data_IF_901422092317
#
_entry.id   IF_901422092317
#
_cell.length_a   1.000
_cell.length_b   1.000
_cell.length_c   1.000
_cell.angle_alpha   90.00
_cell.angle_beta   90.00
_cell.angle_gamma   90.00
#
_symmetry.space_group_name_H-M   'P 1'
#
loop_
_entity.id
_entity.type
_entity.pdbx_description
1 polymer ?
#
# COMPACT_ATOMS: atom_id res chain seq x y z
N UNK A 1 -16.47 -0.81 13.67
CA UNK A 1 -15.32 -0.53 14.52
C UNK A 1 -15.43 0.86 14.04
N UNK A 2 -15.75 2.09 14.92
CA UNK A 2 -14.99 3.22 14.89
C UNK A 2 -13.93 4.49 15.32
N UNK A 3 -13.05 4.62 15.05
CA UNK A 3 -11.83 5.35 15.11
C UNK A 3 -11.88 6.55 16.30
N UNK A 4 -11.91 6.21 17.37
CA UNK A 4 -12.14 7.47 18.11
C UNK A 4 -11.13 8.58 17.78
N UNK A 5 -11.42 10.10 18.18
CA UNK A 5 -10.25 10.95 18.07
C UNK A 5 -9.02 11.21 17.87
N UNK A 6 -8.15 11.35 16.70
CA UNK A 6 -6.87 11.53 16.79
C UNK A 6 -6.40 12.63 17.94
N UNK A 7 -5.11 12.52 18.55
CA UNK A 7 -5.09 13.50 19.65
C UNK A 7 -3.44 13.64 19.45
N UNK A 8 -2.90 14.75 19.73
CA UNK A 8 -1.37 14.52 19.50
C UNK A 8 -0.58 15.19 21.07
N UNK A 9 -0.12 14.50 21.85
CA UNK A 9 0.53 14.31 23.49
C UNK A 9 2.43 14.78 23.02
N UNK A 10 2.88 16.06 22.93
CA UNK A 10 4.20 16.43 22.76
C UNK A 10 4.68 15.86 23.64
N UNK A 11 6.19 14.69 23.34
CA UNK A 11 7.18 14.60 24.67
C UNK A 11 7.99 15.62 25.24
N UNK A 12 7.94 15.74 26.66
CA UNK A 12 8.56 17.03 26.92
C UNK A 12 10.00 16.99 27.04
N UNK A 13 10.79 15.75 26.07
CA UNK A 13 12.20 16.00 26.00
C UNK A 13 12.75 14.90 24.73
N UNK A 14 13.94 14.51 25.18
CA UNK A 14 14.18 13.37 24.40
C UNK A 14 14.15 12.30 25.33
N UNK A 15 14.01 10.89 24.39
CA UNK A 15 13.90 9.79 25.25
C UNK A 15 14.75 8.95 23.83
N UNK A 16 14.65 7.33 25.11
CA UNK A 16 16.07 6.43 24.20
C UNK A 16 15.06 4.96 23.47
N UNK A 17 15.25 4.57 22.75
CA UNK A 17 15.19 3.27 22.15
C UNK A 17 14.80 2.31 22.99
N UNK A 18 14.06 1.60 23.12
CA UNK A 18 13.93 0.32 24.16
C UNK A 18 12.97 0.93 25.19
N UNK A 19 13.20 1.91 25.74
CA UNK A 19 11.97 2.39 26.81
C UNK A 19 10.81 2.23 26.79
N UNK A 20 10.43 1.80 28.15
CA UNK A 20 8.97 1.35 28.09
C UNK A 20 7.92 2.02 28.78
N UNK A 21 7.96 3.93 28.72
CA UNK A 21 7.67 4.67 28.98
C UNK A 21 8.02 5.89 28.10
N UNK A 22 7.13 7.11 28.42
CA UNK A 22 7.30 8.13 27.79
C UNK A 22 7.77 9.10 28.36
N UNK A 23 7.83 10.76 28.66
CA UNK A 23 7.53 11.63 29.35
C UNK A 23 6.63 12.43 28.30
N UNK A 24 5.57 12.95 28.82
CA UNK A 24 4.77 14.31 27.37
C UNK A 24 4.39 15.56 28.51
N UNK A 25 4.56 16.26 27.53
CA UNK A 25 4.15 17.78 28.43
C UNK A 25 2.87 17.95 29.07
N UNK A 26 1.87 16.95 28.64
CA UNK A 26 0.77 17.18 29.55
C UNK A 26 -0.08 15.80 28.82
N UNK A 27 -0.88 14.82 29.97
CA UNK A 27 -1.16 13.78 29.38
C UNK A 27 -2.99 13.38 30.11
N UNK A 28 -3.07 14.42 29.93
CA UNK A 28 -4.46 14.85 30.24
C UNK A 28 -5.77 14.06 28.90
N UNK A 29 -6.79 12.99 29.85
CA UNK A 29 -7.49 12.19 29.00
C UNK A 29 -6.89 11.44 28.21
N UNK A 30 -5.49 10.92 28.47
CA UNK A 30 -5.12 9.46 28.30
C UNK A 30 -5.42 8.46 29.90
N UNK A 31 -5.92 7.37 29.21
CA UNK A 31 -6.27 6.17 30.21
C UNK A 31 -5.27 4.53 29.90
N UNK A 32 -5.32 4.20 31.53
CA UNK A 32 -4.38 2.57 31.27
C UNK A 32 -5.69 2.22 30.47
N UNK A 33 -5.17 1.04 29.52
CA UNK A 33 -5.22 0.04 28.02
C UNK A 33 -5.77 1.13 26.87
N UNK A 34 -5.52 2.47 26.90
CA UNK A 34 -5.38 2.44 25.33
C UNK A 34 -4.40 2.26 24.51
N UNK A 35 -4.63 2.17 23.41
CA UNK A 35 -3.74 1.95 22.64
C UNK A 35 -2.78 3.30 21.76
N UNK A 36 -1.78 3.63 21.88
CA UNK A 36 -1.47 5.02 21.14
C UNK A 36 -0.14 4.92 20.05
N UNK A 37 -0.04 5.30 19.76
CA UNK A 37 1.63 5.56 18.73
C UNK A 37 2.20 6.59 19.33
N UNK A 38 3.58 5.99 19.39
CA UNK A 38 4.88 7.20 19.57
C UNK A 38 6.00 7.31 18.38
N UNK A 39 6.03 8.16 17.75
CA UNK A 39 6.95 8.97 16.66
C UNK A 39 7.55 10.32 16.68
N UNK A 40 8.01 10.42 15.97
CA UNK A 40 8.81 11.95 16.00
C UNK A 40 8.48 12.24 14.30
N UNK A 41 8.90 13.58 13.98
CA UNK A 41 8.28 14.63 13.15
C UNK A 41 9.57 14.53 11.72
N UNK A 42 9.98 13.89 11.85
CA UNK A 42 10.93 13.29 10.81
C UNK A 42 11.09 11.77 10.31
N UNK A 43 10.48 10.88 11.52
CA UNK A 43 10.39 9.60 11.27
C UNK A 43 8.50 9.09 11.29
N UNK A 44 8.25 10.05 11.25
CA UNK A 44 6.64 9.99 10.65
C UNK A 44 6.38 9.47 9.00
N UNK A 45 5.79 8.62 9.13
CA UNK A 45 5.42 7.73 7.89
C UNK A 45 6.82 6.71 7.90
N UNK A 46 7.44 6.55 8.65
CA UNK A 46 8.30 5.64 8.38
C UNK A 46 8.22 4.41 9.05
N UNK A 47 9.10 3.50 9.28
CA UNK A 47 9.07 2.12 9.72
C UNK A 47 9.54 1.96 11.94
N UNK A 48 9.83 3.13 11.90
CA UNK A 48 10.05 3.89 13.34
C UNK A 48 8.80 3.86 14.48
N UNK A 49 7.91 4.19 13.97
CA UNK A 49 6.60 4.49 14.73
C UNK A 49 6.48 3.76 15.69
N UNK A 50 6.26 3.40 16.91
CA UNK A 50 5.90 2.77 17.94
C UNK A 50 4.02 2.02 17.73
N UNK A 51 3.89 1.02 18.15
CA UNK A 51 2.60 1.29 18.37
C UNK A 51 2.42 0.21 19.96
N UNK A 52 1.71 1.09 20.78
CA UNK A 52 1.87 0.45 22.38
C UNK A 52 0.48 0.43 22.97
N UNK A 53 0.01 -0.49 23.94
CA UNK A 53 -0.44 0.32 25.20
C UNK A 53 -0.17 0.70 26.34
N UNK A 54 -1.08 1.73 26.64
CA UNK A 54 -0.98 2.26 27.86
C UNK A 54 -0.89 1.52 29.08
N UNK A 55 0.04 1.36 30.04
CA UNK A 55 0.00 0.20 31.16
C UNK A 55 0.31 1.28 32.32
N UNK A 56 0.42 2.13 32.61
CA UNK A 56 0.28 2.76 33.76
C UNK A 56 0.48 4.90 33.71
N UNK A 57 0.09 5.23 34.22
CA UNK A 57 0.56 7.00 33.98
C UNK A 57 0.54 7.62 35.51
N UNK A 58 1.34 8.15 35.59
CA UNK A 58 1.83 8.89 36.53
C UNK A 58 2.79 10.14 36.64
N UNK A 59 1.70 11.35 37.10
CA UNK A 59 1.64 12.58 36.55
C UNK A 59 1.55 12.80 34.93
N UNK A 60 2.85 13.00 34.77
CA UNK A 60 3.04 13.37 32.98
C UNK A 60 3.73 11.92 32.27
N UNK A 61 4.25 11.26 32.85
CA UNK A 61 4.68 10.03 32.44
C UNK A 61 3.89 8.57 31.94
N UNK A 62 3.97 8.05 30.71
CA UNK A 62 3.14 7.17 30.15
C UNK A 62 4.08 6.11 30.44
N UNK A 63 3.51 4.86 30.73
CA UNK A 63 4.44 3.51 30.65
C UNK A 63 3.54 3.15 29.95
N UNK A 64 4.37 2.19 28.86
CA UNK A 64 3.96 1.17 27.41
C UNK A 64 4.08 -0.13 27.92
N UNK A 65 3.55 -0.89 27.26
CA UNK A 65 3.83 -2.29 27.14
C UNK A 65 4.56 -3.30 26.62
N UNK A 66 5.77 -2.34 26.10
CA UNK A 66 7.06 -2.53 25.46
C UNK A 66 7.79 -1.17 25.27
N UNK A 67 8.96 -1.34 24.97
CA UNK A 67 9.64 -0.03 24.27
C UNK A 67 10.06 0.00 23.36
N UNK A 68 10.56 1.46 23.04
CA UNK A 68 9.87 2.68 21.86
C UNK A 68 11.37 2.20 21.18
N UNK A 69 10.23 1.90 19.05
CA UNK A 69 11.65 1.63 18.55
C UNK A 69 12.41 2.52 17.83
N UNK A 70 12.32 3.57 18.59
CA UNK A 70 13.08 4.97 17.79
C UNK A 70 13.85 5.91 19.07
N UNK A 71 15.49 5.93 18.93
CA UNK A 71 15.77 7.42 19.68
C UNK A 71 15.10 8.64 19.16
N UNK A 72 14.81 9.82 20.70
CA UNK A 72 14.21 10.52 19.80
C UNK A 72 14.52 11.53 20.51
N UNK A 73 15.36 12.76 19.82
CA UNK A 73 15.29 14.02 19.93
C UNK A 73 14.85 15.35 20.19
N UNK A 74 14.74 15.78 21.20
CA UNK A 74 13.32 17.06 21.52
C UNK A 74 12.90 17.66 20.59
N UNK A 75 14.23 17.98 19.41
CA UNK A 75 14.21 19.09 18.42
C UNK A 75 13.54 18.28 17.38
N UNK A 76 13.43 17.05 17.11
CA UNK A 76 12.77 16.20 16.35
C UNK A 76 11.21 16.18 16.52
N UNK A 77 10.86 16.87 17.95
CA UNK A 77 9.37 17.27 18.11
C UNK A 77 8.77 15.76 18.13
N UNK A 78 9.05 14.72 19.18
CA UNK A 78 8.96 13.96 19.57
C UNK A 78 7.11 13.89 20.10
N UNK A 79 6.38 13.02 19.68
CA UNK A 79 4.65 12.15 19.63
C UNK A 79 4.64 11.64 20.48
N UNK A 80 3.61 10.99 20.99
CA UNK A 80 2.31 10.25 21.53
C UNK A 80 1.29 10.82 20.73
N UNK A 81 0.90 9.78 20.16
CA UNK A 81 -0.44 10.38 19.66
C UNK A 81 -1.45 9.40 19.83
N UNK A 82 -2.91 9.17 19.81
CA UNK A 82 -3.86 8.28 19.90
C UNK A 82 -4.56 8.03 17.87
N UNK A 83 -3.40 8.16 17.12
CA UNK A 83 -3.39 8.01 15.99
C UNK A 83 -2.86 6.36 15.91
N UNK A 84 -3.75 5.26 15.70
CA UNK A 84 -2.93 4.12 15.30
C UNK A 84 -3.91 3.15 14.66
N UNK A 85 -3.79 2.39 13.42
CA UNK A 85 -4.69 1.43 12.82
C UNK A 85 -5.87 1.03 13.81
N UNK A 86 -7.29 0.76 13.15
CA UNK A 86 -8.44 -0.01 14.19
C UNK A 86 -7.94 -1.42 14.43
N UNK A 87 -7.07 -1.88 13.53
CA UNK A 87 -6.78 -3.39 13.39
C UNK A 87 -5.37 -3.58 13.16
N UNK A 88 -4.38 -4.05 14.30
CA UNK A 88 -3.38 -4.18 13.53
C UNK A 88 -2.30 -5.87 14.18
N UNK A 89 -1.21 -6.42 13.63
CA UNK A 89 -0.74 -7.59 13.86
C UNK A 89 0.67 -7.27 13.38
N UNK A 90 1.65 -7.51 14.37
CA UNK A 90 3.25 -6.96 13.60
C UNK A 90 3.33 -9.04 14.49
N UNK A 91 4.35 -9.37 13.77
CA UNK A 91 4.99 -11.00 13.44
C UNK A 91 4.04 -12.16 13.98
N UNK A 92 2.62 -11.81 13.34
CA UNK A 92 1.40 -12.74 13.71
C UNK A 92 1.62 -13.57 12.31
N UNK A 93 0.84 -14.95 12.87
CA UNK A 93 0.74 -16.03 11.75
C UNK A 93 -0.71 -16.80 11.93
N UNK A 94 -1.00 -17.38 11.02
CA UNK A 94 -2.33 -17.81 10.89
C UNK A 94 -3.18 -17.22 11.46
N UNK A 95 -3.94 -15.91 10.64
CA UNK A 95 -4.06 -15.33 11.27
C UNK A 95 -5.56 -14.47 10.17
N UNK A 96 -6.78 -13.96 11.05
CA UNK A 96 -7.83 -13.71 10.04
C UNK A 96 -8.91 -12.41 10.68
N UNK A 97 -8.53 -11.49 10.17
CA UNK A 97 -9.99 -10.47 10.12
C UNK A 97 -11.15 -10.97 8.93
N UNK A 98 -12.45 -10.95 9.48
CA UNK A 98 -13.50 -11.20 8.51
C UNK A 98 -14.81 -10.34 9.11
N UNK A 99 -15.81 -10.12 7.91
CA UNK A 99 -16.76 -9.41 8.43
C UNK A 99 -16.78 -8.43 9.38
N UNK A 100 -15.80 -7.18 8.80
CA UNK A 100 -16.02 -5.80 9.59
C UNK A 100 -16.34 -4.70 8.88
N UNK A 101 -17.04 -4.20 9.38
CA UNK A 101 -17.26 -2.51 8.79
C UNK A 101 -15.93 -1.61 10.20
N UNK A 102 -15.15 -0.87 9.37
CA UNK A 102 -14.37 -0.06 9.88
C UNK A 102 -14.16 1.58 9.41
N UNK A 103 -14.32 2.28 10.21
CA UNK A 103 -14.73 3.96 9.67
C UNK A 103 -13.64 4.44 11.20
N UNK A 104 -12.82 5.59 9.69
CA UNK A 104 -11.40 6.12 10.47
C UNK A 104 -12.01 7.48 11.03
N UNK A 105 -13.20 8.12 10.42
CA UNK A 105 -13.35 9.00 11.01
C UNK A 105 -12.52 10.24 11.10
N UNK A 106 -11.97 10.26 9.81
CA UNK A 106 -10.53 11.31 9.33
C UNK A 106 -11.13 13.08 10.51
N UNK A 107 -12.37 13.88 10.02
CA UNK A 107 -12.72 15.00 10.42
C UNK A 107 -12.10 14.87 11.98
N UNK A 108 -12.38 13.86 12.59
CA UNK A 108 -11.80 13.97 14.40
C UNK A 108 -10.26 13.51 14.60
N UNK A 109 -9.34 13.39 13.06
CA UNK A 109 -8.17 13.30 13.31
C UNK A 109 -7.30 14.58 13.58
N UNK A 110 -6.50 15.26 14.27
CA UNK A 110 -5.93 16.22 14.37
C UNK A 110 -4.53 15.80 13.57
N UNK A 111 -4.24 14.70 13.18
CA UNK A 111 -2.89 13.91 12.08
C UNK A 111 -3.34 12.92 11.41
N UNK A 112 -3.14 12.99 10.01
CA UNK A 112 -2.69 11.78 9.18
C UNK A 112 -1.91 10.77 9.88
N UNK A 113 -1.80 9.48 9.69
CA UNK A 113 -0.85 8.10 9.48
C UNK A 113 0.27 8.32 8.28
N UNK A 114 1.24 8.11 8.49
CA UNK A 114 1.70 7.75 7.10
C UNK A 114 1.75 6.51 6.86
N UNK A 115 2.25 6.44 5.09
CA UNK A 115 2.07 5.15 4.42
C UNK A 115 2.35 4.12 4.90
N UNK A 116 3.91 3.48 5.87
CA UNK A 116 4.53 2.78 6.52
C UNK A 116 4.27 1.79 7.38
N UNK A 117 3.40 2.37 8.23
CA UNK A 117 2.85 1.68 9.36
C UNK A 117 0.88 2.30 9.68
N UNK A 118 0.95 3.35 8.67
CA UNK A 118 -0.57 4.05 8.85
C UNK A 118 -1.53 3.25 8.28
N UNK A 119 -2.17 2.10 8.25
CA UNK A 119 -3.25 1.68 7.63
C UNK A 119 -4.45 1.74 8.61
N UNK A 120 -5.48 1.61 7.98
CA UNK A 120 -6.88 1.29 8.67
C UNK A 120 -7.13 -0.12 9.44
N UNK A 121 -6.31 -1.00 8.39
CA UNK A 121 -6.09 -2.18 8.96
C UNK A 121 -4.58 -2.52 8.47
N UNK A 122 -3.70 -3.01 9.44
CA UNK A 122 -1.85 -2.89 9.54
C UNK A 122 -1.62 -4.55 9.73
N UNK A 123 -0.87 -4.65 8.78
CA UNK A 123 0.42 -5.56 9.28
C UNK A 123 1.66 -6.12 9.18
N UNK A 124 2.45 -6.31 9.77
CA UNK A 124 3.86 -6.10 9.94
C UNK A 124 4.52 -7.89 10.03
N UNK A 125 5.56 -8.18 9.02
CA UNK A 125 6.33 -9.66 9.08
C UNK A 125 5.60 -10.43 9.61
N UNK A 126 3.87 -10.52 9.32
CA UNK A 126 3.60 -11.38 9.41
C UNK A 126 2.93 -12.41 8.31
N UNK A 127 2.42 -14.14 8.76
CA UNK A 127 2.23 -14.70 7.64
C UNK A 127 1.01 -15.52 7.64
N UNK A 128 0.87 -15.95 6.59
CA UNK A 128 -0.72 -17.02 6.45
C UNK A 128 -2.05 -16.08 7.06
N UNK A 129 -2.02 -15.03 6.53
CA UNK A 129 -2.82 -13.95 6.75
C UNK A 129 -4.43 -13.83 6.35
N UNK A 130 -5.43 -13.78 6.54
CA UNK A 130 -6.66 -13.65 5.67
C UNK A 130 -7.68 -12.45 6.21
N UNK A 131 -7.75 -11.58 5.24
CA UNK A 131 -8.58 -10.86 4.88
C UNK A 131 -10.23 -10.53 4.23
N UNK A 132 -11.28 -10.96 4.62
CA UNK A 132 -12.37 -11.54 4.03
C UNK A 132 -13.71 -10.32 4.13
N UNK A 133 -14.69 -10.01 3.65
CA UNK A 133 -15.36 -9.50 4.00
C UNK A 133 -15.40 -8.29 5.02
N UNK A 134 -14.35 -7.79 4.15
CA UNK A 134 -14.18 -6.19 5.20
C UNK A 134 -15.05 -4.66 4.19
N UNK A 135 -15.44 -3.54 5.17
CA UNK A 135 -15.78 -2.50 4.13
C UNK A 135 -15.18 -1.80 5.34
N UNK A 136 -14.12 -0.75 5.07
CA UNK A 136 -13.46 0.05 5.25
C UNK A 136 -13.72 1.32 4.61
N UNK A 137 -13.90 2.76 5.42
CA UNK A 137 -14.24 4.29 5.02
C UNK A 137 -13.29 4.87 5.67
N UNK A 138 -13.37 6.25 5.43
CA UNK A 138 -13.01 7.18 5.86
C UNK A 138 -11.72 7.49 6.93
N UNK A 139 -10.99 6.83 6.62
CA UNK A 139 -9.25 6.57 7.28
C UNK A 139 -8.01 7.79 7.17
N UNK A 140 -7.91 8.56 8.10
CA UNK A 140 -6.91 9.97 7.78
C UNK A 140 -5.84 9.06 7.66
N UNK A 141 -5.45 8.00 6.39
CA UNK A 141 -4.03 7.14 6.30
C UNK A 141 -4.54 6.18 5.20
N UNK A 142 -3.86 5.10 4.83
CA UNK A 142 -3.95 4.18 4.13
C UNK A 142 -5.65 3.01 4.75
N UNK A 143 -5.67 2.88 3.44
CA UNK A 143 -6.89 1.80 3.65
C UNK A 143 -6.54 0.66 4.78
N UNK A 144 -6.14 -0.13 3.51
CA UNK A 144 -4.92 -1.76 4.21
C UNK A 144 -3.31 -1.48 3.73
N UNK A 145 -2.83 -1.64 4.52
CA UNK A 145 -1.12 -1.96 4.55
C UNK A 145 -0.61 -2.70 4.80
N UNK A 146 0.15 -3.75 4.58
CA UNK A 146 1.03 -4.75 5.04
C UNK A 146 2.35 -4.59 4.68
N UNK A 147 3.69 -4.82 5.65
CA UNK A 147 4.81 -4.65 5.15
C UNK A 147 5.17 -5.73 5.47
N UNK A 148 6.49 -6.48 4.67
CA UNK A 148 7.15 -7.63 4.84
C UNK A 148 5.94 -8.88 5.11
N UNK A 149 5.23 -9.11 4.52
CA UNK A 149 4.05 -10.24 5.19
C UNK A 149 4.39 -11.48 3.85
N UNK A 150 4.14 -12.77 4.23
CA UNK A 150 3.79 -13.27 2.85
C UNK A 150 2.64 -14.25 2.87
N UNK A 151 2.43 -14.89 2.20
CA UNK A 151 1.43 -16.16 2.04
C UNK A 151 -0.24 -15.25 2.24
N UNK A 152 -0.50 -13.92 2.42
CA UNK A 152 -1.80 -13.19 2.65
C UNK A 152 -2.76 -13.19 1.54
N UNK A 153 -4.27 -13.60 1.80
CA UNK A 153 -5.36 -13.34 1.09
C UNK A 153 -6.30 -12.65 1.63
N UNK A 154 -6.89 -11.75 0.61
CA UNK A 154 -7.89 -10.84 0.84
C UNK A 154 -9.00 -11.10 -0.14
N UNK A 155 -10.04 -11.03 0.09
CA UNK A 155 -11.14 -10.95 -0.65
C UNK A 155 -12.05 -10.27 -0.02
N UNK A 156 -13.41 -10.15 -1.14
CA UNK A 156 -14.57 -9.19 -0.69
C UNK A 156 -14.30 -8.14 0.18
N UNK A 157 -13.36 -7.21 -0.23
CA UNK A 157 -12.89 -6.44 0.61
C UNK A 157 -12.65 -5.08 -0.01
N UNK A 158 -13.16 -3.99 1.07
CA UNK A 158 -13.29 -2.68 0.10
C UNK A 158 -12.85 -1.27 1.17
N UNK A 159 -12.00 -0.19 0.42
CA UNK A 159 -11.34 0.37 1.48
C UNK A 159 -11.65 1.75 0.82
N UNK A 160 -12.40 2.78 1.02
CA UNK A 160 -13.28 3.73 -0.06
C UNK A 160 -12.61 5.25 1.08
N UNK A 161 -12.34 6.33 0.47
CA UNK A 161 -12.46 7.50 0.96
C UNK A 161 -11.54 7.75 1.63
N UNK A 162 -9.84 7.62 1.92
CA UNK A 162 -9.00 7.01 2.93
C UNK A 162 -8.13 8.66 1.98
N UNK A 163 -7.70 9.10 3.06
CA UNK A 163 -6.34 10.23 2.72
C UNK A 163 -5.32 9.57 2.21
N UNK A 164 -5.00 8.40 2.11
CA UNK A 164 -3.64 7.38 1.84
C UNK A 164 -4.58 6.95 0.44
N UNK A 165 -4.09 5.82 0.36
CA UNK A 165 -4.19 4.82 -1.16
C UNK A 165 -5.19 3.84 -0.01
N UNK A 166 -5.78 3.09 -0.97
CA UNK A 166 -6.87 1.92 -0.59
C UNK A 166 -6.48 0.81 -0.04
N UNK A 167 -5.62 0.07 -0.99
CA UNK A 167 -4.79 -1.07 -0.84
C UNK A 167 -3.19 -0.91 -0.95
N UNK A 168 -2.37 -1.26 0.35
CA UNK A 168 -0.87 -0.83 -0.16
C UNK A 168 -0.43 -2.41 0.24
N UNK A 169 0.33 -3.05 -0.28
CA UNK A 169 1.35 -4.26 -0.16
C UNK A 169 2.35 -3.75 -0.23
N UNK A 170 3.30 -3.76 0.65
CA UNK A 170 4.55 -2.97 0.91
C UNK A 170 5.74 -3.88 1.36
N UNK A 171 6.82 -3.24 1.04
CA UNK A 171 8.06 -3.65 1.31
C UNK A 171 8.59 -5.03 1.52
N UNK A 172 8.82 -5.64 0.33
CA UNK A 172 9.25 -7.24 0.20
C UNK A 172 7.84 -8.07 0.38
N UNK A 173 6.64 -7.46 0.68
CA UNK A 173 5.55 -8.65 0.74
C UNK A 173 5.29 -9.56 -0.44
N UNK A 174 5.46 -11.24 -0.02
CA UNK A 174 5.71 -11.79 -1.34
C UNK A 174 4.00 -12.56 -0.95
N UNK A 175 3.90 -13.46 -1.94
CA UNK A 175 2.77 -14.38 -2.73
C UNK A 175 1.27 -13.72 -1.60
N UNK A 176 0.74 -12.54 -2.70
CA UNK A 176 -0.57 -12.34 -1.76
C UNK A 176 -1.66 -12.30 -3.09
N UNK A 177 -2.97 -12.54 -2.64
CA UNK A 177 -4.04 -12.69 -3.42
C UNK A 177 -4.84 -11.41 -2.59
N UNK A 178 -5.97 -10.81 -3.82
CA UNK A 178 -6.78 -9.74 -3.79
C UNK A 178 -7.32 -10.76 -4.65
N UNK A 179 -8.93 -10.30 -4.21
CA UNK A 179 -9.59 -11.30 -5.05
C UNK A 179 -10.87 -10.31 -5.24
N UNK A 180 -12.04 -9.99 -5.43
CA UNK A 180 -13.01 -9.32 -5.62
C UNK A 180 -12.99 -7.62 -4.22
N UNK A 181 -11.93 -7.15 -4.99
CA UNK A 181 -11.55 -6.44 -3.80
C UNK A 181 -11.60 -4.75 -4.63
N UNK A 182 -12.12 -3.62 -3.74
CA UNK A 182 -11.67 -2.22 -4.03
C UNK A 182 -11.48 -1.24 -3.51
N UNK A 183 -11.32 -0.06 -4.53
CA UNK A 183 -10.90 1.22 -3.40
C UNK A 183 -11.28 2.38 -4.02
N UNK A 184 -11.90 2.76 -3.94
CA UNK A 184 -12.86 4.23 -4.43
C UNK A 184 -12.46 5.71 -3.70
N UNK A 185 -12.32 6.55 -4.33
CA UNK A 185 -12.00 7.70 -4.15
C UNK A 185 -11.15 8.40 -2.97
N UNK A 186 -9.83 7.23 -2.82
CA UNK A 186 -8.83 7.37 -1.72
C UNK A 186 -7.98 8.68 -2.61
N UNK A 187 -7.41 9.30 -1.82
CA UNK A 187 -6.81 10.50 -2.17
C UNK A 187 -5.51 10.03 -3.06
N UNK A 188 -4.92 8.76 -2.65
CA UNK A 188 -3.62 8.14 -3.57
C UNK A 188 -4.01 7.19 -4.37
N UNK A 189 -3.38 6.36 -4.39
CA UNK A 189 -4.12 5.19 -5.33
C UNK A 189 -5.50 4.18 -4.94
N UNK A 190 -5.92 3.66 -5.63
CA UNK A 190 -7.12 2.48 -5.54
C UNK A 190 -6.00 1.35 -5.11
N UNK A 191 -5.10 1.17 -5.67
CA UNK A 191 -4.23 0.30 -5.25
C UNK A 191 -2.66 0.40 -5.51
N UNK A 192 -1.70 0.48 -4.35
CA UNK A 192 -0.24 0.68 -4.54
C UNK A 192 0.64 -0.47 -4.08
N UNK A 193 1.05 -0.62 -5.52
CA UNK A 193 2.67 -1.95 -5.08
C UNK A 193 3.52 -0.53 -4.97
N UNK A 194 4.23 -0.91 -3.40
CA UNK A 194 5.08 -0.24 -2.77
C UNK A 194 6.41 -0.25 -3.69
N UNK A 195 7.31 -1.03 -2.45
CA UNK A 195 8.94 -1.42 -2.91
C UNK A 195 8.91 -3.07 -2.79
N UNK A 196 9.28 -3.32 -3.82
CA UNK A 196 9.58 -4.76 -3.80
C UNK A 196 8.72 -5.83 -3.66
N UNK A 197 7.11 -5.59 -3.70
CA UNK A 197 5.86 -6.02 -3.82
C UNK A 197 6.22 -7.40 -5.12
N UNK A 198 5.90 -8.91 -4.79
CA UNK A 198 6.47 -9.93 -5.67
C UNK A 198 5.54 -10.81 -5.23
N UNK A 199 5.39 -11.50 -6.33
CA UNK A 199 4.09 -12.67 -6.81
C UNK A 199 3.04 -12.34 -6.19
N UNK A 200 2.35 -10.98 -6.55
CA UNK A 200 1.39 -10.66 -6.31
C UNK A 200 0.23 -10.68 -7.44
N UNK A 201 -1.43 -11.89 -6.86
CA UNK A 201 -1.93 -11.57 -7.94
C UNK A 201 -3.15 -10.31 -7.73
N UNK A 202 -3.92 -9.42 -8.28
CA UNK A 202 -5.12 -8.78 -8.06
C UNK A 202 -6.01 -9.30 -9.26
N UNK A 203 -7.15 -9.78 -9.33
CA UNK A 203 -7.92 -10.46 -9.97
C UNK A 203 -9.23 -10.17 -9.66
N UNK A 204 -10.25 -9.66 -10.97
CA UNK A 204 -11.75 -9.16 -10.55
C UNK A 204 -11.78 -7.76 -9.30
N UNK A 205 -10.69 -7.15 -9.40
CA UNK A 205 -10.90 -6.06 -8.40
C UNK A 205 -11.72 -4.52 -9.32
N UNK A 206 -11.84 -3.77 -8.56
CA UNK A 206 -12.04 -2.41 -8.91
C UNK A 206 -11.37 -1.28 -8.52
N UNK A 207 -10.91 -0.06 -9.21
CA UNK A 207 -10.32 1.15 -8.45
C UNK A 207 -10.91 1.84 -9.47
N UNK A 208 -11.83 2.88 -9.08
CA UNK A 208 -12.32 3.95 -9.40
C UNK A 208 -12.29 5.50 -8.28
N UNK A 209 -12.40 6.52 -9.16
CA UNK A 209 -11.96 7.55 -8.97
C UNK A 209 -10.89 8.21 -7.40
N UNK A 210 -9.90 7.45 -7.76
CA UNK A 210 -8.59 7.50 -6.70
C UNK A 210 -8.09 8.63 -7.65
N UNK A 211 -6.83 9.24 -6.68
CA UNK A 211 -6.28 9.96 -7.40
C UNK A 211 -4.97 8.91 -8.64
N UNK A 212 -5.19 7.58 -8.56
CA UNK A 212 -4.66 7.05 -9.45
C UNK A 212 -5.29 5.64 -9.27
N UNK A 213 -5.34 5.02 -10.49
CA UNK A 213 -5.63 3.51 -10.15
C UNK A 213 -5.05 2.36 -9.36
N UNK A 214 -4.23 1.77 -10.00
CA UNK A 214 -2.62 1.12 -9.82
C UNK A 214 -1.83 1.94 -9.89
N UNK A 215 -0.95 1.98 -9.26
CA UNK A 215 0.49 2.19 -9.47
C UNK A 215 1.80 0.96 -8.49
N UNK A 216 2.66 0.78 -9.70
CA UNK A 216 3.27 -0.18 -9.83
C UNK A 216 4.18 0.61 -9.39
N UNK A 217 5.66 0.36 -8.44
CA UNK A 217 6.28 0.22 -7.59
C UNK A 217 7.73 -0.04 -7.73
N UNK A 218 8.86 0.68 -7.05
CA UNK A 218 10.52 0.31 -7.01
C UNK A 218 10.36 -1.21 -7.12
N UNK A 219 11.36 -1.57 -7.82
CA UNK A 219 11.88 -3.50 -7.36
C UNK A 219 10.53 -3.79 -7.70
N UNK A 220 9.43 -3.40 -7.95
CA UNK A 220 7.91 -4.75 -7.74
C UNK A 220 8.33 -5.67 -9.10
N UNK A 221 8.09 -7.07 -9.08
CA UNK A 221 8.31 -7.72 -10.05
C UNK A 221 7.39 -9.30 -9.44
N UNK A 222 7.42 -9.86 -11.18
CA UNK A 222 6.33 -11.03 -11.17
C UNK A 222 4.74 -10.85 -10.63
N UNK A 223 4.28 -10.14 -10.65
CA UNK A 223 2.85 -9.54 -10.29
C UNK A 223 2.26 -9.56 -11.43
N UNK A 224 0.89 -10.47 -11.09
CA UNK A 224 0.20 -10.23 -12.06
C UNK A 224 -1.26 -9.34 -11.75
N UNK A 225 -2.13 -8.45 -12.66
CA UNK A 225 -3.02 -7.76 -12.52
C UNK A 225 -4.10 -8.57 -13.58
N UNK A 226 -5.09 -9.15 -13.32
CA UNK A 226 -5.96 -9.34 -14.18
C UNK A 226 -7.55 -9.40 -14.29
N UNK A 227 -8.02 -9.24 -14.76
CA UNK A 227 -9.52 -8.57 -14.86
C UNK A 227 -10.14 -7.88 -14.27
N UNK A 228 -9.41 -6.64 -14.04
CA UNK A 228 -9.64 -5.83 -12.92
C UNK A 228 -10.14 -4.33 -14.08
N UNK A 229 -10.74 -3.36 -13.29
CA UNK A 229 -11.93 -2.68 -13.80
C UNK A 229 -11.33 -1.48 -12.84
N UNK A 230 -10.66 -0.34 -13.62
CA UNK A 230 -9.85 0.81 -13.74
C UNK A 230 -10.15 2.16 -14.19
N UNK A 231 -11.02 2.80 -13.43
CA UNK A 231 -11.96 3.89 -13.93
C UNK A 231 -12.13 5.08 -13.19
N UNK A 232 -12.39 6.45 -14.20
CA UNK A 232 -12.53 8.04 -13.59
C UNK A 232 -11.75 8.27 -12.36
N UNK A 233 -10.21 7.54 -12.53
CA UNK A 233 -9.76 8.23 -11.22
C UNK A 233 -8.75 9.65 -12.08
N UNK A 234 -8.52 10.33 -11.23
CA UNK A 234 -7.96 11.65 -11.28
C UNK A 234 -6.49 11.78 -11.91
N UNK A 235 -6.17 10.90 -12.18
CA UNK A 235 -4.64 10.66 -12.53
C UNK A 235 -4.61 9.24 -13.16
N UNK A 236 -3.36 8.77 -14.06
CA UNK A 236 -3.52 7.71 -14.60
C UNK A 236 -4.03 6.43 -14.28
N UNK A 237 -4.53 5.01 -15.07
CA UNK A 237 -5.03 4.48 -14.83
C UNK A 237 -4.49 3.35 -14.07
N UNK A 238 -3.14 2.70 -14.80
CA UNK A 238 -1.93 2.09 -14.74
C UNK A 238 -0.74 2.96 -14.69
N UNK A 239 0.09 3.06 -13.78
CA UNK A 239 1.10 4.01 -13.52
C UNK A 239 2.03 2.88 -12.85
N UNK A 240 2.93 2.64 -13.74
CA UNK A 240 4.43 2.01 -13.92
C UNK A 240 5.26 3.29 -13.10
N UNK A 241 5.68 3.60 -12.06
CA UNK A 241 6.46 4.67 -11.36
C UNK A 241 7.64 4.92 -12.01
N UNK A 242 7.92 6.03 -11.63
CA UNK A 242 10.29 5.93 -12.34
C UNK A 242 10.51 5.64 -10.77
N UNK A 243 11.78 4.50 -11.28
CA UNK A 243 12.36 3.86 -10.49
C UNK A 243 13.64 3.03 -11.84
N UNK A 244 14.55 3.75 -11.59
CA UNK A 244 15.71 3.98 -12.52
C UNK A 244 16.27 2.11 -12.08
N UNK A 245 17.64 2.22 -13.07
CA UNK A 245 18.12 0.99 -13.15
C UNK A 245 18.97 0.87 -11.57
N UNK A 246 19.38 -0.09 -10.49
CA UNK A 246 18.45 -1.34 -10.79
C UNK A 246 17.54 -1.56 -9.98
N UNK A 247 16.48 -1.22 -10.20
CA UNK A 247 15.51 -0.78 -8.73
C UNK A 247 14.12 -1.23 -9.93
N UNK A 248 14.33 -1.03 -11.54
CA UNK A 248 13.12 -1.02 -12.26
C UNK A 248 12.07 -1.93 -11.97
N UNK A 249 10.84 -1.73 -12.55
CA UNK A 249 9.57 -2.69 -12.40
C UNK A 249 10.40 -3.95 -13.90
N UNK A 250 9.72 -5.15 -13.37
CA UNK A 250 9.64 -5.56 -14.22
C UNK A 250 8.76 -7.23 -14.15
N UNK A 251 8.74 -8.00 -15.06
CA UNK A 251 8.12 -9.63 -15.04
C UNK A 251 6.93 -9.21 -14.85
N UNK A 252 5.78 -8.03 -15.05
CA UNK A 252 4.62 -7.85 -14.41
C UNK A 252 3.52 -8.31 -15.34
N UNK A 253 2.27 -8.69 -15.52
CA UNK A 253 1.60 -9.40 -16.28
C UNK A 253 0.16 -8.49 -15.88
N UNK A 254 -0.25 -7.67 -16.92
CA UNK A 254 -1.78 -6.80 -16.83
C UNK A 254 -2.73 -6.99 -18.11
N UNK A 255 -3.27 -8.11 -18.01
CA UNK A 255 -4.21 -8.77 -18.70
C UNK A 255 -5.71 -8.58 -18.37
N UNK A 256 -6.51 -8.51 -19.32
CA UNK A 256 -8.28 -8.30 -19.28
C UNK A 256 -8.47 -7.76 -18.87
N UNK A 257 -8.13 -6.76 -18.18
CA UNK A 257 -8.32 -5.52 -17.56
C UNK A 257 -8.97 -4.36 -18.68
N UNK A 258 -10.29 -3.58 -17.90
CA UNK A 258 -10.80 -2.66 -18.74
C UNK A 258 -10.30 -1.39 -17.62
N UNK A 259 -9.77 -0.27 -18.94
CA UNK A 259 -8.69 0.69 -18.04
C UNK A 259 -9.41 1.88 -19.04
N UNK A 260 -10.34 2.62 -17.88
CA UNK A 260 -11.52 3.62 -19.06
C UNK A 260 -11.55 5.18 -18.01
N UNK A 261 -11.63 6.07 -18.92
CA UNK A 261 -11.91 7.21 -18.43
C UNK A 261 -10.67 8.01 -17.31
N UNK A 262 -9.86 7.41 -16.93
CA UNK A 262 -9.00 7.87 -16.22
C UNK A 262 -7.99 9.21 -16.60
N UNK A 263 -7.40 9.90 -16.61
CA UNK A 263 -6.56 11.09 -16.77
C UNK A 263 -6.24 10.58 -18.18
N UNK A 264 -5.42 12.05 -18.44
CA UNK A 264 -4.82 12.13 -20.43
C UNK A 264 -3.71 10.77 -20.43
N UNK A 265 -3.67 9.70 -19.78
CA UNK A 265 -2.56 8.52 -20.21
C UNK A 265 -3.62 7.28 -19.39
N UNK A 266 -4.15 6.34 -20.01
CA UNK A 266 -4.75 5.04 -19.40
C UNK A 266 -3.65 4.44 -18.60
N UNK A 267 -2.66 3.59 -19.61
CA UNK A 267 -1.26 3.06 -19.19
C UNK A 267 0.02 4.00 -19.41
N UNK A 268 0.91 4.31 -18.18
CA UNK A 268 2.14 5.12 -18.40
C UNK A 268 3.26 4.11 -17.97
N UNK A 269 4.56 3.82 -18.84
CA UNK A 269 4.95 3.14 -18.18
C UNK A 269 6.63 4.39 -18.21
N UNK A 270 6.99 4.86 -17.15
CA UNK A 270 7.98 5.64 -17.32
C UNK A 270 9.05 6.04 -17.43
N UNK A 271 9.50 4.44 -17.32
CA UNK A 271 11.36 4.84 -17.07
C UNK A 271 11.91 3.18 -17.24
N UNK A 272 13.20 2.92 -17.18
CA UNK A 272 13.92 1.48 -17.40
C UNK A 272 12.91 0.73 -17.11
N UNK A 273 11.66 0.62 -17.17
CA UNK A 273 11.08 -1.45 -16.71
C UNK A 273 11.27 -1.93 -17.64
N UNK A 274 10.75 -3.01 -17.31
CA UNK A 274 11.27 -4.17 -18.76
C UNK A 274 10.36 -5.45 -18.27
N UNK A 275 10.28 -6.27 -19.16
CA UNK A 275 9.73 -7.78 -19.26
C UNK A 275 7.88 -7.44 -18.92
N UNK A 276 7.76 -6.26 -19.39
CA UNK A 276 5.90 -6.06 -19.20
C UNK A 276 5.22 -6.81 -19.93
N UNK A 277 4.25 -7.23 -19.70
CA UNK A 277 3.03 -7.74 -21.17
C UNK A 277 2.04 -7.35 -20.08
N UNK A 278 1.06 -7.04 -21.03
CA UNK A 278 -0.03 -6.39 -21.52
C UNK A 278 -0.99 -7.03 -22.71
N UNK A 279 -2.08 -7.95 -21.90
CA UNK A 279 -2.46 -8.56 -22.90
C UNK A 279 -4.20 -8.54 -22.66
N UNK A 280 -4.78 -8.26 -23.87
CA UNK A 280 -6.00 -8.34 -24.30
C UNK A 280 -6.86 -7.23 -23.31
N UNK A 281 -6.19 -6.20 -22.80
CA UNK A 281 -6.96 -4.86 -21.77
C UNK A 281 -7.61 -4.47 -23.26
N UNK A 282 -9.01 -3.49 -22.47
CA UNK A 282 -9.81 -2.93 -23.09
C UNK A 282 -9.57 -1.02 -22.44
N UNK A 283 -8.86 -0.60 -23.32
CA UNK A 283 -8.86 0.54 -22.90
C UNK A 283 -9.66 2.08 -23.98
N UNK A 284 -9.98 2.86 -22.55
CA UNK A 284 -10.94 3.72 -23.57
C UNK A 284 -10.43 4.76 -22.76
N UNK A 285 -9.78 6.28 -23.56
CA UNK A 285 -9.22 7.54 -23.49
C UNK A 285 -10.68 8.44 -23.23
N UNK A 286 -11.55 8.21 -23.48
CA UNK A 286 -12.94 8.95 -23.78
C UNK A 286 -12.99 10.15 -24.58
N UNK A 287 -12.33 10.28 -26.10
CA UNK A 287 -11.77 10.73 -27.35
C UNK A 287 -11.17 11.30 -26.86
N UNK A 288 -9.75 11.25 -25.68
CA UNK A 288 -8.73 12.69 -25.18
C UNK A 288 -7.39 11.33 -24.84
N UNK A 289 -6.58 12.02 -24.82
CA UNK A 289 -5.28 11.49 -24.16
C UNK A 289 -4.67 10.14 -25.07
N UNK A 290 -3.81 9.76 -24.23
CA UNK A 290 -3.12 8.13 -24.83
C UNK A 290 -3.38 7.34 -23.88
N UNK A 291 -4.13 5.84 -24.83
CA UNK A 291 -4.10 4.46 -24.60
C UNK A 291 -3.19 4.15 -23.71
N UNK A 292 -1.62 3.89 -24.08
CA UNK A 292 -0.51 3.42 -23.82
C UNK A 292 0.46 4.10 -23.86
N UNK A 293 1.53 5.09 -23.11
CA UNK A 293 2.59 5.14 -22.98
C UNK A 293 4.07 4.78 -22.46
N UNK A 294 5.15 4.36 -22.97
CA UNK A 294 6.04 4.17 -23.05
C UNK A 294 7.37 5.22 -23.11
N UNK A 295 8.02 5.04 -22.14
CA UNK A 295 9.57 6.08 -22.31
C UNK A 295 10.47 5.14 -22.84
N UNK A 296 11.31 5.98 -23.44
CA UNK A 296 12.30 5.82 -23.86
C UNK A 296 13.34 4.59 -23.82
N UNK A 297 13.81 4.79 -22.35
CA UNK A 297 14.48 3.71 -21.17
C UNK A 297 14.11 2.71 -21.08
N UNK A 298 12.67 2.48 -21.72
CA UNK A 298 11.67 1.08 -21.16
C UNK A 298 12.18 -0.10 -22.12
N UNK A 299 12.22 -1.33 -21.87
CA UNK A 299 12.60 -2.34 -22.14
C UNK A 299 11.78 -3.40 -22.56
N UNK A 300 11.76 -4.35 -23.43
CA UNK A 300 11.10 -5.73 -23.00
C UNK A 300 9.52 -5.59 -23.17
N UNK A 301 9.03 -4.44 -23.72
CA UNK A 301 7.50 -4.30 -23.17
C UNK A 301 6.48 -4.95 -24.83
N UNK A 302 5.84 -5.78 -24.10
CA UNK A 302 4.80 -6.55 -24.84
C UNK A 302 3.68 -6.23 -24.99
N UNK A 303 2.93 -5.68 -26.19
CA UNK A 303 1.53 -5.19 -26.78
C UNK A 303 0.90 -6.39 -27.18
N UNK A 304 -0.16 -7.09 -26.52
CA UNK A 304 -1.18 -7.95 -27.50
C UNK A 304 -2.33 -8.05 -26.85
N UNK A 305 -2.86 -8.42 -28.27
CA UNK A 305 -4.51 -7.97 -28.17
C UNK A 305 -5.09 -7.09 -27.37
N UNK A 306 -4.48 -5.62 -26.97
CA UNK A 306 -5.37 -4.49 -26.44
C UNK A 306 -5.91 -4.34 -27.36
N UNK A 307 -7.14 -3.92 -27.01
CA UNK A 307 -8.29 -3.42 -28.03
C UNK A 307 -8.23 -1.34 -27.10
N UNK A 308 -7.90 -0.61 -27.98
CA UNK A 308 -7.27 0.47 -27.65
C UNK A 308 -8.22 1.80 -28.52
N UNK A 309 -9.03 2.17 -27.92
CA UNK A 309 -10.25 3.32 -28.11
C UNK A 309 -10.66 4.79 -27.64
N UNK A 310 -11.35 5.76 -28.25
CA UNK A 310 -11.46 6.41 -27.73
C UNK A 310 -10.14 7.44 -27.06
N UNK A 311 -9.14 7.48 -27.96
CA UNK A 311 -7.30 8.07 -27.22
C UNK A 311 -7.50 9.05 -28.94
N UNK A 312 -6.76 9.94 -28.45
CA UNK A 312 -5.83 10.79 -29.41
C UNK A 312 -4.66 9.92 -30.08
N UNK A 313 -3.98 9.36 -29.21
CA UNK A 313 -2.86 8.12 -29.98
C UNK A 313 -3.25 6.71 -28.83
N UNK A 314 -3.20 5.91 -29.86
CA UNK A 314 -3.22 4.17 -29.13
C UNK A 314 -2.31 3.82 -28.47
N UNK A 315 -1.11 4.20 -28.74
CA UNK A 315 -0.02 4.10 -28.17
C UNK A 315 0.97 4.90 -28.59
N UNK A 316 1.85 5.81 -27.76
CA UNK A 316 3.18 6.52 -28.07
C UNK A 316 4.51 6.18 -27.55
N UNK A 317 4.98 5.52 -28.29
CA UNK A 317 6.72 4.83 -27.59
C UNK A 317 7.55 5.90 -28.46
N UNK A 318 8.39 6.29 -27.41
CA UNK A 318 9.36 7.09 -27.68
C UNK A 318 10.75 6.62 -28.42
N UNK A 319 10.85 4.99 -27.99
CA UNK A 319 11.93 4.29 -29.02
C UNK A 319 11.70 2.95 -28.87
N UNK A 320 10.86 2.48 -30.44
CA UNK A 320 10.55 1.44 -31.00
C UNK A 320 11.45 -0.29 -30.50
N UNK A 321 12.73 0.43 -29.83
CA UNK A 321 13.29 -0.88 -29.14
C UNK A 321 12.61 -1.33 -27.94
N UNK A 322 11.94 -0.08 -27.23
CA UNK A 322 11.62 -0.44 -26.07
C UNK A 322 10.51 -1.94 -26.15
N UNK A 323 10.16 -2.24 -27.75
CA UNK A 323 9.34 -3.51 -27.68
C UNK A 323 9.88 -4.43 -27.37
N UNK A 324 9.86 -6.05 -27.62
CA UNK A 324 9.76 -7.20 -27.84
C UNK A 324 8.76 -8.38 -27.84
N UNK A 325 9.56 -9.30 -28.07
CA UNK A 325 8.65 -10.67 -27.85
C UNK A 325 8.47 -11.08 -26.61
N UNK A 326 7.71 -11.56 -25.86
CA UNK A 326 7.34 -11.86 -24.20
C UNK A 326 8.53 -12.82 -24.23
N UNK A 327 9.47 -12.50 -23.36
CA UNK A 327 10.26 -13.40 -22.70
C UNK A 327 9.11 -13.90 -21.63
N UNK A 328 9.40 -15.28 -21.42
CA UNK A 328 8.51 -16.48 -20.04
C UNK A 328 8.67 -16.19 -18.92
N UNK A 329 8.05 -15.89 -18.36
CA UNK A 329 8.19 -16.20 -16.74
C UNK A 329 7.08 -16.14 -16.03
N UNK A 330 6.74 -16.78 -14.77
CA UNK A 330 6.13 -16.87 -13.99
C UNK A 330 5.39 -15.51 -13.14
N UNK A 331 4.42 -15.59 -12.41
CA UNK A 331 4.02 -14.31 -12.31
C UNK A 331 2.86 -14.67 -10.87
N UNK A 332 2.06 -13.72 -10.05
CA UNK A 332 0.97 -14.06 -9.47
C UNK A 332 1.31 -14.60 -8.36
N UNK A 333 0.50 -14.85 -7.51
CA UNK A 333 -0.04 -16.02 -6.27
C UNK A 333 -0.34 -17.12 -6.38
N UNK A 334 1.08 -18.19 -5.68
CA UNK A 334 0.89 -19.58 -6.02
C UNK A 334 2.29 -20.24 -6.44
N UNK A 335 2.80 -18.45 -7.65
CA UNK A 335 3.88 -18.68 -8.22
C UNK A 335 5.09 -18.50 -7.76
N UNK A 336 5.49 -18.21 -6.76
CA UNK A 336 6.71 -17.51 -5.60
C UNK A 336 7.55 -19.15 -5.68
N UNK A 337 8.31 -19.19 -5.76
CA UNK A 337 9.30 -19.93 -6.15
C UNK A 337 9.91 -20.25 -4.48
N UNK A 338 10.47 -20.91 -3.77
CA UNK A 338 10.63 -21.58 -2.56
C UNK A 338 11.93 -20.16 -1.80
N UNK A 339 12.82 -19.67 -2.38
CA UNK A 339 13.63 -18.66 -2.41
C UNK A 339 13.29 -17.33 -2.51
N UNK A 340 11.87 -17.34 -2.93
CA UNK A 340 11.37 -15.74 -3.50
C UNK A 340 11.02 -15.26 -1.90
N UNK A 341 11.06 -15.95 -1.10
CA UNK A 341 10.72 -15.69 0.72
C UNK A 341 12.47 -15.11 1.46
N UNK A 342 13.20 -15.49 0.75
CA UNK A 342 14.43 -15.70 1.49
C UNK A 342 14.53 -13.90 2.29
N UNK A 343 14.03 -13.23 1.82
CA UNK A 343 14.19 -11.53 2.50
C UNK A 343 13.48 -11.44 3.28
N UNK A 344 12.51 -12.49 4.04
CA UNK A 344 11.50 -12.41 4.73
C UNK A 344 12.29 -13.09 6.35
N UNK A 345 12.09 -12.74 7.06
CA UNK A 345 12.71 -12.85 8.75
C UNK A 345 11.37 -13.44 8.92
N UNK A 346 11.02 -14.64 8.50
CA UNK A 346 9.35 -14.83 8.90
C UNK A 346 9.79 -15.95 8.79
N UNK A 347 9.80 -17.39 10.32
CA UNK A 347 10.09 -18.35 9.93
C UNK A 347 9.71 -19.24 9.10
N UNK A 348 10.43 -20.54 8.44
CA UNK A 348 9.74 -21.46 7.45
C UNK A 348 8.40 -22.43 7.90
N UNK A 349 7.56 -22.56 7.54
CA UNK A 349 6.64 -23.50 7.42
C UNK A 349 7.26 -25.38 8.15
N UNK A 350 6.93 -25.38 9.57
CA UNK A 350 7.37 -26.61 10.41
C UNK A 350 6.11 -27.42 9.33
#
# INVERSE_FOLDING_TARGET
LRKGPGRIYPLAGYHNYGMCDVPLADATGLEVGMTVSVHDGSAHGGFYETFATITWIKDNWVGLDHGIEADYRADDKPSLTTVYPLVFGHRIQSAAVRDLRLEGNRAASDRNMGGCRGGAIYFYQSRGLEITGIRESDYDGEGLSFQMCRDVIIRDAHFDGNSGNGLHPGAGSTNALFENCGGQGNAKSGFFFCVRANHITVRDCEFAENGSGISIGTRDCNNLIENCRVRSNQGVGVLVRPSPRPVEVHSCRIRQCTIQGNSDVQIDVTTDAHDLIFEANQIDGGDQGIGIRIAETASSIHLESNDVTGCEQDTQIQDSASLASPTPFTCGYGDAPADAFQHLAVPERD
#
